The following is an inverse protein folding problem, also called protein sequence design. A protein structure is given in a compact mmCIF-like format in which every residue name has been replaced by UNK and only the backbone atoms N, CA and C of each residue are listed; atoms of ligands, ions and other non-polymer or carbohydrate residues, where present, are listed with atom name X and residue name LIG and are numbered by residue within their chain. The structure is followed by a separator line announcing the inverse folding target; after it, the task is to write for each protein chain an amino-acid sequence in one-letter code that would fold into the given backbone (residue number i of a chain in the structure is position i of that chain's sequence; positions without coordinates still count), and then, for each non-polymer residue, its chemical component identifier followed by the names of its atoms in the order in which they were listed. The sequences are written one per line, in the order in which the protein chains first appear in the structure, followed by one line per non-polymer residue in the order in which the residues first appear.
data_IF_063844539169
#
_entry.id   IF_063844539169
#
_cell.length_a   1.000
_cell.length_b   1.000
_cell.length_c   1.000
_cell.angle_alpha   90.00
_cell.angle_beta   90.00
_cell.angle_gamma   90.00
#
_symmetry.space_group_name_H-M   'P 1'
#
loop_
_entity.id
_entity.type
_entity.pdbx_description
1 polymer ?
#
# COMPACT_ATOMS: atom_id res chain seq x y z
N UNK A 1 16.79 -4.16 -22.19
CA UNK A 1 18.06 -4.05 -21.69
C UNK A 1 18.80 -4.89 -20.71
N UNK A 2 18.48 -6.00 -21.70
CA UNK A 2 19.44 -7.25 -20.41
C UNK A 2 20.34 -6.91 -19.97
N UNK A 3 21.40 -6.66 -21.07
CA UNK A 3 22.91 -7.01 -20.76
C UNK A 3 23.13 -5.21 -20.78
N UNK A 4 22.39 -4.00 -20.08
CA UNK A 4 22.91 -2.43 -20.64
C UNK A 4 23.04 -2.09 -18.93
N UNK A 5 23.42 -1.20 -18.07
CA UNK A 5 23.08 -0.32 -17.19
C UNK A 5 22.41 0.64 -17.76
N UNK A 6 21.59 1.09 -16.80
CA UNK A 6 20.56 2.00 -17.42
C UNK A 6 19.77 2.97 -15.88
N UNK A 7 19.59 3.92 -15.81
CA UNK A 7 19.19 4.90 -15.10
C UNK A 7 17.90 5.44 -14.93
N UNK A 8 16.81 5.46 -13.49
CA UNK A 8 15.48 6.31 -14.05
C UNK A 8 15.53 7.15 -13.61
N UNK A 9 15.40 8.53 -14.38
CA UNK A 9 15.35 10.09 -13.41
C UNK A 9 13.99 10.37 -13.02
N UNK A 10 13.92 11.17 -11.89
CA UNK A 10 12.80 10.98 -11.03
C UNK A 10 12.26 12.00 -11.54
N UNK A 11 11.07 11.96 -11.10
CA UNK A 11 9.93 13.52 -11.49
C UNK A 11 9.28 13.24 -9.84
N UNK A 12 8.90 14.69 -9.57
CA UNK A 12 7.54 14.94 -8.19
C UNK A 12 6.09 15.15 -8.88
N UNK A 13 5.53 14.55 -8.05
CA UNK A 13 3.77 14.93 -8.27
C UNK A 13 3.71 16.70 -7.01
N UNK A 14 2.86 16.98 -7.25
CA UNK A 14 2.80 18.40 -6.25
C UNK A 14 2.88 18.33 -5.22
N UNK A 15 2.62 16.82 -4.60
CA UNK A 15 2.83 16.75 -3.45
C UNK A 15 4.32 16.72 -2.55
N UNK A 16 5.49 16.24 -3.72
CA UNK A 16 6.69 15.78 -3.67
C UNK A 16 7.07 14.20 -3.70
N UNK A 17 5.47 13.48 -4.24
CA UNK A 17 6.08 11.85 -4.35
C UNK A 17 6.86 12.00 -5.34
N UNK A 18 8.12 11.26 -5.45
CA UNK A 18 9.19 10.97 -6.17
C UNK A 18 8.09 9.41 -7.24
N UNK A 19 8.43 9.63 -8.31
CA UNK A 19 8.31 8.78 -9.87
C UNK A 19 9.05 8.52 -11.09
N UNK A 20 9.65 7.81 -11.26
CA UNK A 20 10.35 7.32 -12.57
C UNK A 20 9.79 7.99 -14.24
N UNK A 21 9.87 8.96 -14.13
CA UNK A 21 9.62 9.11 -15.48
C UNK A 21 9.29 8.38 -16.83
N UNK A 22 10.13 7.60 -16.62
CA UNK A 22 9.87 6.27 -17.58
C UNK A 22 8.48 5.25 -17.23
N UNK A 23 7.30 5.64 -17.88
CA UNK A 23 6.10 5.11 -17.29
C UNK A 23 5.86 3.97 -18.02
N UNK A 24 6.71 3.18 -18.76
CA UNK A 24 6.09 1.78 -19.09
C UNK A 24 7.33 0.67 -18.29
N UNK A 25 8.51 0.87 -17.86
CA UNK A 25 8.84 0.35 -17.24
C UNK A 25 9.92 0.46 -16.37
N UNK A 26 9.42 0.02 -15.24
CA UNK A 26 10.55 1.03 -13.92
C UNK A 26 9.96 0.34 -12.32
N UNK A 27 10.90 0.07 -11.29
CA UNK A 27 10.57 -0.58 -10.33
C UNK A 27 9.94 0.11 -9.14
N UNK A 28 8.79 0.95 -9.85
CA UNK A 28 7.04 0.69 -8.91
C UNK A 28 6.45 -0.03 -9.81
N UNK A 29 6.36 -0.54 -11.12
CA UNK A 29 5.69 -1.66 -10.98
C UNK A 29 5.08 -2.99 -10.72
N UNK A 30 4.52 -3.63 -11.77
CA UNK A 30 4.11 -5.06 -11.02
C UNK A 30 5.03 -5.92 -10.27
N UNK A 31 4.45 -7.09 -9.64
CA UNK A 31 5.31 -8.05 -9.00
C UNK A 31 6.68 -8.41 -9.93
N UNK A 32 6.25 -8.56 -11.20
CA UNK A 32 7.22 -9.36 -12.50
C UNK A 32 7.93 -8.10 -13.18
N UNK A 33 8.02 -7.07 -13.19
CA UNK A 33 8.53 -6.50 -13.44
C UNK A 33 9.86 -5.34 -12.08
N UNK A 34 9.02 -5.61 -10.77
CA UNK A 34 10.15 -5.53 -9.63
C UNK A 34 10.92 -6.67 -9.48
N UNK A 35 10.45 -8.08 -10.11
CA UNK A 35 11.59 -9.27 -10.10
C UNK A 35 12.92 -9.15 -11.21
N UNK A 36 12.61 -8.23 -11.90
CA UNK A 36 13.43 -8.68 -13.16
C UNK A 36 15.02 -7.51 -12.64
N UNK A 37 14.59 -6.30 -12.32
CA UNK A 37 15.18 -5.29 -12.24
C UNK A 37 16.30 -5.73 -10.61
N UNK A 38 17.63 -5.42 -11.26
CA UNK A 38 18.91 -5.76 -9.85
C UNK A 38 19.20 -4.26 -9.59
N UNK A 39 20.01 -4.00 -8.84
CA UNK A 39 21.63 -2.72 -8.55
C UNK A 39 22.30 -3.10 -9.90
N UNK A 40 22.79 -2.11 -10.55
CA UNK A 40 24.03 -2.48 -11.44
C UNK A 40 25.43 -2.43 -10.95
N UNK A 41 25.33 -1.83 -9.71
CA UNK A 41 26.53 -2.28 -8.61
C UNK A 41 25.78 -2.92 -7.54
N UNK A 42 26.75 -3.98 -7.23
CA UNK A 42 26.33 -4.81 -6.45
C UNK A 42 27.15 -4.79 -4.72
N UNK A 43 26.88 -5.47 -4.13
CA UNK A 43 27.83 -4.86 -2.38
C UNK A 43 28.13 -6.60 -2.27
N UNK A 44 29.28 -6.85 -1.29
CA UNK A 44 29.26 -7.91 -0.45
C UNK A 44 28.33 -8.03 0.59
N UNK A 45 27.86 -9.29 0.81
CA UNK A 45 26.65 -9.25 1.72
C UNK A 45 27.21 -9.09 3.07
N UNK A 46 28.18 -9.22 3.60
CA UNK A 46 29.13 -9.53 4.70
C UNK A 46 28.40 -9.85 5.93
N UNK A 47 28.42 -9.75 7.07
CA UNK A 47 28.06 -10.96 8.43
C UNK A 47 26.63 -10.89 7.99
N UNK A 48 25.74 -9.97 8.06
CA UNK A 48 24.46 -9.73 8.06
C UNK A 48 23.68 -10.07 7.03
N UNK A 49 24.54 -9.57 5.74
CA UNK A 49 23.55 -9.54 4.71
C UNK A 49 22.75 -11.36 3.88
N UNK A 50 23.00 -11.71 4.10
CA UNK A 50 22.56 -13.07 4.00
C UNK A 50 21.23 -13.31 5.05
N UNK A 51 21.70 -13.26 6.15
CA UNK A 51 20.22 -13.40 6.91
C UNK A 51 19.36 -12.42 6.71
N UNK A 52 19.69 -11.08 6.08
CA UNK A 52 18.47 -10.15 5.77
C UNK A 52 17.84 -10.42 4.25
N UNK A 53 18.77 -11.28 3.64
CA UNK A 53 18.27 -11.98 1.87
C UNK A 53 17.13 -13.33 2.62
N UNK A 54 17.17 -14.13 3.82
CA UNK A 54 16.24 -14.67 3.76
C UNK A 54 15.15 -14.00 4.72
N UNK A 55 15.44 -13.31 5.24
CA UNK A 55 14.23 -12.29 5.80
C UNK A 55 13.28 -11.26 5.07
N UNK A 56 14.04 -11.28 3.69
CA UNK A 56 13.29 -10.32 2.84
C UNK A 56 12.75 -11.44 1.62
N UNK A 57 13.09 -12.91 1.48
CA UNK A 57 12.34 -14.04 0.82
C UNK A 57 11.13 -14.17 1.41
N UNK A 58 10.95 -14.48 3.17
CA UNK A 58 10.17 -14.71 3.88
C UNK A 58 8.79 -13.69 3.77
N UNK A 59 9.57 -12.07 3.48
CA UNK A 59 8.64 -10.76 3.52
C UNK A 59 7.93 -10.92 2.20
N UNK A 60 8.20 -11.54 1.42
CA UNK A 60 8.27 -11.99 -0.26
C UNK A 60 7.02 -13.12 -0.43
N UNK A 61 7.28 -13.71 0.44
CA UNK A 61 6.07 -14.90 1.09
C UNK A 61 4.55 -14.24 1.63
N UNK A 62 4.60 -13.56 2.07
CA UNK A 62 3.67 -12.65 2.79
C UNK A 62 2.82 -14.31 4.41
N UNK A 63 4.20 -14.74 4.55
CA UNK A 63 4.07 -15.93 5.25
C UNK A 63 4.73 -15.03 6.84
N UNK A 64 4.46 -15.56 7.92
CA UNK A 64 5.12 -15.13 9.35
C UNK A 64 5.45 -13.23 9.13
N UNK A 65 3.95 -12.12 8.47
CA UNK A 65 4.18 -10.97 8.71
C UNK A 65 3.46 -10.56 10.33
N UNK A 66 3.66 -11.14 11.19
CA UNK A 66 3.23 -10.98 12.82
C UNK A 66 4.42 -11.53 13.68
N UNK A 67 4.98 -12.17 12.89
CA UNK A 67 6.43 -12.42 13.42
C UNK A 67 7.60 -11.64 13.24
N UNK A 68 8.30 -11.98 14.60
CA UNK A 68 9.38 -11.03 14.62
C UNK A 68 10.70 -11.81 13.42
N UNK A 69 11.56 -10.67 13.23
CA UNK A 69 12.73 -11.35 12.62
C UNK A 69 13.66 -12.58 12.48
N UNK A 70 13.80 -12.53 13.58
CA UNK A 70 14.18 -14.10 14.26
C UNK A 70 13.58 -15.11 14.26
N UNK A 71 11.91 -15.31 13.94
CA UNK A 71 11.13 -16.36 13.72
C UNK A 71 11.42 -16.21 11.93
N UNK A 72 11.20 -15.08 11.14
CA UNK A 72 11.60 -15.41 10.24
C UNK A 72 12.51 -15.91 9.19
N UNK A 73 13.69 -15.53 9.87
CA UNK A 73 14.68 -16.49 9.74
C UNK A 73 15.07 -17.64 9.75
N UNK A 74 14.35 -17.83 10.88
CA UNK A 74 14.21 -19.56 11.27
C UNK A 74 13.28 -20.24 10.41
N UNK A 75 11.89 -19.48 10.15
CA UNK A 75 11.21 -20.47 9.07
C UNK A 75 12.12 -20.51 7.46
N UNK A 76 13.06 -19.35 7.37
CA UNK A 76 13.54 -19.62 6.55
C UNK A 76 14.87 -20.25 6.16
N UNK A 77 15.30 -20.86 6.97
CA UNK A 77 16.62 -21.92 7.53
C UNK A 77 15.92 -23.13 7.65
N UNK A 78 14.59 -23.24 7.59
CA UNK A 78 13.49 -24.28 7.67
C UNK A 78 13.19 -25.09 6.01
N UNK A 79 13.07 -23.94 5.67
CA UNK A 79 12.54 -23.54 4.02
C UNK A 79 13.70 -23.86 2.52
N UNK A 80 14.88 -23.96 3.33
CA UNK A 80 16.24 -24.12 2.61
C UNK A 80 15.82 -24.92 1.31
N UNK A 81 15.69 -26.10 1.53
CA UNK A 81 15.44 -27.32 0.66
C UNK A 81 14.24 -27.14 -0.46
N UNK A 82 12.87 -26.27 -0.24
CA UNK A 82 12.31 -25.92 -0.93
C UNK A 82 12.59 -24.36 -1.78
N UNK A 83 13.40 -23.61 -1.07
CA UNK A 83 14.40 -22.53 -1.18
C UNK A 83 15.21 -22.70 -3.26
N UNK A 84 16.24 -23.78 -2.20
CA UNK A 84 17.02 -24.50 -3.64
C UNK A 84 16.03 -25.29 -4.30
N UNK A 85 14.95 -25.93 -4.44
CA UNK A 85 14.41 -26.58 -5.67
C UNK A 85 13.81 -25.24 -6.11
N UNK A 86 13.00 -24.29 -5.46
CA UNK A 86 12.36 -23.04 -6.56
C UNK A 86 13.43 -22.57 -7.47
N UNK A 87 14.46 -21.86 -6.72
CA UNK A 87 16.01 -21.90 -7.97
C UNK A 87 16.00 -22.26 -8.80
N UNK A 88 16.62 -23.90 -8.82
CA UNK A 88 16.71 -24.83 -9.63
C UNK A 88 16.24 -25.19 -10.79
N UNK A 89 14.60 -25.27 -10.13
CA UNK A 89 14.12 -25.86 -11.08
C UNK A 89 12.40 -25.56 -11.04
N UNK A 90 12.09 -24.30 -11.15
CA UNK A 90 11.31 -23.33 -10.95
C UNK A 90 10.27 -23.73 -12.27
N UNK A 91 9.88 -24.38 -12.99
CA UNK A 91 8.57 -24.86 -13.50
C UNK A 91 8.71 -26.63 -13.07
N UNK A 92 9.59 -27.06 -13.29
CA UNK A 92 9.93 -28.61 -13.06
C UNK A 92 9.87 -28.81 -11.42
N UNK A 93 10.14 -28.76 -10.46
CA UNK A 93 9.91 -28.62 -8.99
C UNK A 93 8.45 -28.68 -8.40
N UNK A 94 8.54 -28.58 -6.96
CA UNK A 94 7.58 -28.22 -6.12
C UNK A 94 6.76 -27.03 -6.16
N UNK A 95 7.75 -25.64 -7.00
CA UNK A 95 7.22 -25.25 -7.29
C UNK A 95 6.60 -23.83 -6.07
N UNK A 96 7.44 -23.98 -5.08
CA UNK A 96 6.79 -23.20 -3.32
C UNK A 96 6.58 -21.63 -3.90
N UNK A 97 7.34 -20.95 -4.59
CA UNK A 97 7.39 -19.66 -4.64
C UNK A 97 6.72 -19.57 -5.41
N UNK A 98 5.22 -20.00 -5.84
CA UNK A 98 4.35 -19.83 -6.09
C UNK A 98 3.14 -19.79 -5.25
N UNK A 99 3.08 -20.12 -4.19
CA UNK A 99 2.44 -20.07 -2.94
C UNK A 99 2.33 -18.48 -2.20
N UNK A 100 3.21 -18.00 -2.91
CA UNK A 100 3.87 -16.35 -2.07
C UNK A 100 3.27 -15.37 -2.85
N UNK A 101 2.54 -13.93 -1.91
CA UNK A 101 2.04 -13.03 -2.11
C UNK A 101 2.94 -12.74 -3.64
N UNK A 102 4.14 -12.47 -3.55
CA UNK A 102 5.04 -11.51 -4.32
C UNK A 102 6.20 -12.67 -4.97
N UNK A 103 5.14 -13.82 -6.34
CA UNK A 103 5.58 -15.10 -6.47
C UNK A 103 6.77 -14.60 -7.06
N UNK A 104 7.01 -13.87 -8.46
CA UNK A 104 8.25 -13.52 -9.26
C UNK A 104 9.10 -12.92 -8.64
N UNK A 105 9.30 -11.89 -8.02
CA UNK A 105 10.24 -11.76 -6.94
C UNK A 105 10.74 -12.67 -5.33
N UNK A 106 9.66 -13.78 -5.03
CA UNK A 106 10.29 -14.75 -4.40
C UNK A 106 11.26 -15.80 -5.07
N UNK A 107 10.84 -16.13 -6.04
CA UNK A 107 11.68 -16.76 -6.74
C UNK A 107 12.61 -16.46 -7.41
N UNK A 108 12.93 -14.87 -8.01
CA UNK A 108 14.42 -13.81 -7.69
C UNK A 108 15.21 -14.11 -6.39
N UNK A 109 14.43 -14.05 -5.60
CA UNK A 109 14.88 -14.14 -4.09
C UNK A 109 15.52 -15.65 -3.69
N UNK A 110 14.82 -16.18 -3.94
CA UNK A 110 15.51 -18.02 -4.02
C UNK A 110 16.53 -18.02 -4.85
N UNK A 111 16.59 -17.67 -6.12
CA UNK A 111 18.00 -17.68 -6.75
C UNK A 111 19.17 -17.18 -6.22
N UNK A 112 19.14 -15.89 -5.69
CA UNK A 112 19.91 -15.09 -4.90
C UNK A 112 20.26 -15.72 -3.90
N UNK A 113 19.31 -16.15 -2.97
CA UNK A 113 20.31 -17.02 -1.94
C UNK A 113 20.59 -18.56 -2.62
N UNK A 114 20.07 -19.08 -3.42
CA UNK A 114 20.56 -20.33 -4.13
C UNK A 114 22.12 -20.06 -4.65
N UNK A 115 22.53 -19.25 -4.87
CA UNK A 115 23.73 -18.25 -5.53
C UNK A 115 24.69 -18.01 -4.51
N UNK A 116 24.25 -17.25 -2.95
CA UNK A 116 24.94 -16.87 -1.97
C UNK A 116 25.20 -18.07 -1.54
N UNK A 117 24.44 -19.19 -0.99
CA UNK A 117 24.87 -20.34 0.02
C UNK A 117 25.79 -20.96 -0.87
N UNK A 118 25.29 -21.25 -1.48
CA UNK A 118 26.77 -22.19 -3.18
C UNK A 118 28.23 -21.31 -2.84
N UNK A 119 28.33 -19.68 -2.80
CA UNK A 119 29.58 -19.43 -2.16
C UNK A 119 30.77 -19.47 -1.48
N UNK A 120 31.55 -20.10 -1.43
CA UNK A 120 32.15 -20.52 -0.48
C UNK A 120 32.47 -19.70 0.60
N UNK A 121 32.50 -18.32 0.79
CA UNK A 121 32.40 -17.63 1.83
C UNK A 121 31.04 -16.65 1.64
N UNK A 122 29.86 -17.09 1.93
CA UNK A 122 28.57 -16.35 1.38
C UNK A 122 28.76 -14.69 1.90
N UNK A 123 29.66 -13.93 3.11
CA UNK A 123 29.96 -13.06 3.51
C UNK A 123 30.43 -12.11 2.37
N UNK A 124 31.16 -12.31 1.33
CA UNK A 124 32.02 -12.58 0.52
C UNK A 124 31.31 -11.99 -0.95
N UNK A 125 30.12 -12.72 -1.11
CA UNK A 125 28.93 -12.77 -2.29
C UNK A 125 28.89 -10.98 -2.74
N UNK A 126 28.77 -10.90 -3.79
CA UNK A 126 28.57 -9.75 -4.33
C UNK A 126 27.26 -9.65 -5.10
N UNK A 127 26.38 -9.40 -3.74
CA UNK A 127 24.82 -9.50 -3.75
C UNK A 127 24.28 -7.89 -4.88
N UNK A 128 23.58 -7.96 -5.96
CA UNK A 128 22.50 -7.02 -6.42
C UNK A 128 21.28 -7.04 -5.90
N UNK A 129 20.76 -7.64 -5.37
CA UNK A 129 19.68 -8.17 -5.49
C UNK A 129 19.04 -6.82 -4.04
N UNK A 130 17.41 -6.37 -4.37
CA UNK A 130 17.09 -5.05 -3.64
C UNK A 130 16.34 -5.82 -2.48
N UNK A 131 16.71 -5.69 -1.03
CA UNK A 131 16.05 -6.00 0.18
C UNK A 131 15.07 -4.46 0.77
N UNK A 132 13.70 -4.91 0.93
CA UNK A 132 12.92 -4.06 0.55
C UNK A 132 12.68 -3.57 2.41
N UNK A 133 12.48 -2.49 2.74
CA UNK A 133 11.90 -2.16 4.07
C UNK A 133 11.00 -1.06 3.96
N UNK A 134 9.89 -1.03 4.65
CA UNK A 134 8.54 -0.58 4.24
C UNK A 134 7.96 -0.18 6.26
N UNK A 135 7.22 0.85 6.13
CA UNK A 135 6.79 1.00 6.92
C UNK A 135 4.88 0.48 7.63
N UNK A 136 4.62 0.68 8.61
CA UNK A 136 3.17 -0.33 9.06
C UNK A 136 2.54 0.82 8.52
N UNK A 137 1.77 1.03 7.40
CA UNK A 137 0.81 2.20 7.32
C UNK A 137 1.88 3.75 7.69
N UNK A 138 2.70 4.26 6.69
CA UNK A 138 2.87 5.39 6.63
C UNK A 138 2.30 6.64 7.15
N UNK A 139 1.24 6.48 6.56
CA UNK A 139 0.16 7.40 7.07
C UNK A 139 -0.11 7.49 8.51
N UNK A 140 -0.58 6.60 9.20
CA UNK A 140 -0.84 6.65 11.07
C UNK A 140 0.20 6.48 11.37
N UNK A 141 1.61 6.23 10.73
CA UNK A 141 3.03 6.85 11.86
C UNK A 141 2.70 8.24 11.82
N UNK A 142 2.80 9.02 10.28
CA UNK A 142 3.02 10.43 10.97
C UNK A 142 1.51 11.25 11.44
N UNK A 143 0.72 10.62 11.46
CA UNK A 143 -0.78 11.23 12.23
C UNK A 143 -0.46 10.69 13.77
N UNK A 144 0.47 9.36 13.89
CA UNK A 144 0.43 9.13 15.72
C UNK A 144 1.27 9.99 15.93
N UNK A 145 2.33 10.02 14.96
CA UNK A 145 4.20 11.32 15.56
C UNK A 145 3.31 13.52 15.84
N UNK A 146 2.45 13.31 14.84
CA UNK A 146 2.07 14.61 14.67
C UNK A 146 0.95 14.71 16.20
N UNK A 147 0.32 14.07 16.46
CA UNK A 147 -0.58 14.24 17.72
C UNK A 147 0.48 13.50 18.60
N UNK A 148 1.09 13.37 18.99
CA UNK A 148 2.34 12.24 19.78
C UNK A 148 1.18 10.98 20.78
N UNK A 149 0.38 10.84 19.70
CA UNK A 149 -0.94 9.32 20.36
C UNK A 149 0.07 8.47 20.62
N UNK A 150 0.18 7.83 21.61
CA UNK A 150 1.13 6.79 21.90
C UNK A 150 0.37 5.56 21.85
N UNK A 151 -0.90 5.38 22.00
CA UNK A 151 -1.87 3.77 21.52
C UNK A 151 -1.69 4.06 19.99
N UNK A 152 -2.01 5.01 19.26
CA UNK A 152 -1.69 4.97 17.76
C UNK A 152 -0.25 4.64 17.40
N UNK A 153 0.60 5.25 17.90
CA UNK A 153 2.22 4.60 17.95
C UNK A 153 2.64 3.12 18.01
N UNK A 154 1.82 2.71 18.98
CA UNK A 154 1.68 0.96 19.51
C UNK A 154 1.32 0.29 18.11
N UNK A 155 0.43 0.50 17.73
CA UNK A 155 -0.39 0.15 17.01
C UNK A 155 0.57 -0.02 15.25
N UNK A 156 1.18 1.16 15.22
CA UNK A 156 1.93 1.20 13.86
C UNK A 156 3.27 0.91 14.27
N UNK A 157 4.09 0.15 15.05
CA UNK A 157 5.36 -0.08 15.43
C UNK A 157 6.34 1.54 15.55
N UNK A 158 5.45 2.92 16.01
CA UNK A 158 6.69 3.70 16.38
C UNK A 158 7.05 3.27 18.02
N UNK A 159 6.10 2.85 18.69
CA UNK A 159 6.91 2.29 20.09
C UNK A 159 7.64 1.21 19.85
N UNK A 160 8.87 1.01 20.35
CA UNK A 160 9.58 -0.62 20.53
C UNK A 160 8.90 -1.48 21.06
N UNK A 161 8.66 -2.49 20.59
CA UNK A 161 7.99 -3.84 20.93
C UNK A 161 8.94 -5.15 20.32
N UNK A 162 8.92 -6.19 20.93
CA UNK A 162 9.28 -7.25 20.62
C UNK A 162 9.00 -8.11 19.26
N UNK A 163 7.64 -7.86 18.83
CA UNK A 163 7.32 -7.90 17.97
C UNK A 163 6.64 -7.14 16.90
N UNK A 164 6.21 -7.58 15.66
CA UNK A 164 5.35 -6.19 15.01
C UNK A 164 4.00 -6.60 15.33
N UNK A 165 3.33 -5.02 15.73
CA UNK A 165 2.20 -4.90 15.69
C UNK A 165 2.06 -4.64 14.13
N UNK A 166 0.07 -4.98 13.93
CA UNK A 166 -0.39 -5.28 12.91
C UNK A 166 -1.49 -4.45 13.07
N UNK A 167 -1.85 -2.97 13.01
CA UNK A 167 -3.01 -2.14 12.99
C UNK A 167 -4.32 -2.79 12.02
N UNK A 168 -4.04 -3.38 11.02
CA UNK A 168 -5.04 -4.24 10.22
C UNK A 168 -5.86 -4.87 10.96
N UNK A 169 -5.50 -5.91 11.73
CA UNK A 169 -5.85 -7.43 12.57
C UNK A 169 -6.49 -6.36 13.68
N UNK A 170 -5.69 -5.23 14.58
CA UNK A 170 -6.77 -4.79 15.68
C UNK A 170 -8.22 -3.82 14.74
N UNK A 171 -7.80 -3.24 13.60
CA UNK A 171 -9.21 -2.79 12.85
C UNK A 171 -9.86 -3.98 12.65
N UNK A 172 -9.68 -5.05 12.15
CA UNK A 172 -10.59 -6.19 11.75
C UNK A 172 -11.58 -7.05 13.11
N UNK A 173 -10.54 -6.82 14.37
CA UNK A 173 -11.02 -7.58 15.53
C UNK A 173 -12.16 -6.56 15.82
N UNK A 174 -11.85 -5.41 15.78
CA UNK A 174 -12.85 -4.05 16.54
C UNK A 174 -14.15 -4.54 15.54
N UNK A 175 -13.59 -4.37 13.86
CA UNK A 175 -14.87 -4.60 13.22
C UNK A 175 -15.78 -6.08 13.25
N UNK A 176 -15.64 -7.13 13.84
CA UNK A 176 -15.44 -8.30 14.09
C UNK A 176 -16.42 -8.28 15.42
N UNK A 177 -16.21 -7.56 16.28
CA UNK A 177 -17.01 -7.14 17.47
C UNK A 177 -18.16 -7.04 17.24
N UNK A 178 -17.89 -5.47 16.59
CA UNK A 178 -19.24 -4.43 15.94
C UNK A 178 -20.33 -5.50 15.48
N UNK A 179 -19.78 -6.42 14.02
CA UNK A 179 -20.69 -7.31 13.61
C UNK A 179 -21.45 -8.57 14.18
N UNK A 180 -20.44 -9.33 15.38
CA UNK A 180 -21.34 -9.90 16.11
C UNK A 180 -22.83 -9.29 17.31
N UNK A 181 -22.32 -7.90 17.68
CA UNK A 181 -23.41 -7.19 18.57
C UNK A 181 -24.52 -6.82 17.24
N UNK A 182 -23.96 -6.30 15.97
CA UNK A 182 -24.86 -6.32 14.92
C UNK A 182 -25.90 -7.41 14.83
N UNK A 183 -25.30 -8.77 14.55
CA UNK A 183 -25.58 -9.91 14.24
C UNK A 183 -26.50 -10.77 15.52
N UNK A 184 -25.86 -10.20 16.74
CA UNK A 184 -27.00 -10.75 17.67
C UNK A 184 -28.58 -9.95 17.98
N UNK A 185 -28.39 -8.65 17.58
CA UNK A 185 -29.38 -7.62 17.23
C UNK A 185 -30.34 -8.01 15.99
N UNK A 186 -30.02 -8.62 15.10
CA UNK A 186 -30.92 -9.25 14.22
C UNK A 186 -30.64 -8.79 12.87
N UNK A 187 -29.59 -8.24 12.90
CA UNK A 187 -29.08 -7.52 11.33
C UNK A 187 -28.56 -8.31 10.39
N UNK A 188 -29.58 -8.91 9.50
CA UNK A 188 -28.90 -9.67 8.81
C UNK A 188 -27.55 -10.09 7.85
N UNK A 189 -27.54 -8.62 7.25
CA UNK A 189 -26.17 -8.49 6.67
C UNK A 189 -24.87 -8.78 7.14
N UNK A 190 -25.13 -8.78 8.95
CA UNK A 190 -23.78 -8.57 9.98
C UNK A 190 -23.81 -10.39 10.14
N UNK A 191 -25.12 -10.63 10.17
CA UNK A 191 -24.79 -12.66 10.13
C UNK A 191 -24.64 -13.36 8.86
N UNK A 192 -24.69 -12.44 7.96
CA UNK A 192 -24.16 -13.31 6.50
C UNK A 192 -22.37 -13.04 6.73
N UNK A 193 -22.03 -12.01 7.24
CA UNK A 193 -20.67 -11.64 7.55
C UNK A 193 -19.69 -12.26 8.07
N UNK A 194 -20.14 -13.46 9.09
CA UNK A 194 -19.65 -14.47 10.07
C UNK A 194 -18.48 -15.19 9.40
N UNK A 195 -16.99 -14.70 9.54
CA UNK A 195 -15.72 -15.54 9.13
C UNK A 195 -15.21 -14.71 8.01
N UNK A 196 -16.27 -13.54 7.74
CA UNK A 196 -15.71 -12.89 6.33
C UNK A 196 -14.57 -11.70 6.62
N UNK A 197 -15.25 -11.07 7.68
CA UNK A 197 -14.20 -9.89 8.35
C UNK A 197 -12.51 -10.41 8.69
N UNK A 198 -12.37 -10.60 7.37
CA UNK A 198 -10.70 -10.97 7.48
C UNK A 198 -9.88 -9.59 7.41
N UNK A 199 -8.39 -9.82 7.84
CA UNK A 199 -7.31 -8.80 7.60
C UNK A 199 -7.19 -8.24 6.19
N UNK A 200 -7.69 -9.37 5.02
CA UNK A 200 -7.32 -8.59 3.56
C UNK A 200 -8.22 -7.88 3.16
N UNK A 201 -9.61 -7.96 3.47
CA UNK A 201 -10.50 -7.39 3.60
C UNK A 201 -10.70 -5.89 4.00
N UNK A 202 -10.37 -5.76 4.73
CA UNK A 202 -10.49 -4.71 6.11
C UNK A 202 -8.89 -3.84 5.24
N UNK A 203 -7.74 -4.40 5.21
CA UNK A 203 -6.50 -3.79 5.19
C UNK A 203 -6.57 -2.67 3.98
N UNK A 204 -7.03 -2.83 2.69
CA UNK A 204 -6.89 -1.83 1.82
C UNK A 204 -7.78 -0.30 2.08
N UNK A 205 -9.03 -0.76 2.98
CA UNK A 205 -9.49 0.69 3.40
C UNK A 205 -8.99 1.11 4.62
N UNK A 206 -8.26 0.74 5.22
CA UNK A 206 -7.27 0.70 6.55
C UNK A 206 -6.76 2.19 5.86
N UNK A 207 -5.48 1.22 4.76
CA UNK A 207 -4.17 2.10 4.28
C UNK A 207 -5.10 3.43 3.55
N UNK A 208 -6.09 3.03 2.82
CA UNK A 208 -6.51 4.30 2.10
C UNK A 208 -6.99 5.70 2.73
N UNK A 209 -7.66 5.35 4.24
CA UNK A 209 -8.46 5.85 5.28
C UNK A 209 -7.58 6.75 5.18
N UNK A 210 -6.03 7.30 5.67
CA UNK A 210 -5.14 8.38 6.01
C UNK A 210 -4.64 9.14 4.68
N UNK A 211 -5.50 8.96 3.33
CA UNK A 211 -5.06 9.21 2.12
C UNK A 211 -6.24 9.95 1.72
N UNK A 212 -7.17 9.87 2.06
CA UNK A 212 -8.63 10.67 1.73
C UNK A 212 -9.64 9.75 1.36
N UNK A 213 -9.34 8.64 1.20
CA UNK A 213 -10.40 8.02 0.70
C UNK A 213 -11.82 8.29 1.06
N UNK A 214 -12.92 8.60 0.09
CA UNK A 214 -14.30 8.85 0.12
C UNK A 214 -15.00 7.36 0.91
N UNK A 215 -15.91 7.61 1.46
CA UNK A 215 -17.23 6.87 1.62
C UNK A 215 -17.68 5.69 0.72
N UNK A 216 -17.87 6.53 -0.53
CA UNK A 216 -17.64 5.86 -2.03
C UNK A 216 -15.98 4.58 -2.16
N UNK A 217 -15.52 5.55 -2.65
CA UNK A 217 -13.91 4.99 -2.79
C UNK A 217 -13.54 3.44 -1.67
N UNK A 218 -14.06 3.42 -0.30
CA UNK A 218 -13.79 3.00 0.33
C UNK A 218 -14.98 1.47 0.19
N UNK A 219 -16.11 1.72 0.09
CA UNK A 219 -17.33 0.73 -0.58
C UNK A 219 -16.63 -0.15 -1.43
N UNK A 220 -15.97 0.82 -2.56
CA UNK A 220 -15.47 -0.31 -3.62
C UNK A 220 -14.32 -0.89 -3.56
N UNK A 221 -13.85 -0.66 -2.52
CA UNK A 221 -12.40 -1.20 -2.11
C UNK A 221 -12.98 -2.94 -1.77
N UNK A 222 -13.68 -2.25 -0.57
CA UNK A 222 -14.32 -3.82 -0.18
C UNK A 222 -14.87 -4.55 -0.68
N UNK A 223 -15.96 -3.91 -1.66
CA UNK A 223 -16.45 -4.94 -3.11
C UNK A 223 -15.70 -6.03 -3.23
N UNK A 224 -14.54 -5.19 -3.95
CA UNK A 224 -13.37 -5.85 -4.26
C UNK A 224 -13.30 -7.08 -3.79
N UNK A 225 -12.67 -6.99 -2.74
CA UNK A 225 -12.17 -7.59 -1.38
C UNK A 225 -12.96 -9.45 -1.25
N UNK A 226 -14.12 -8.55 -1.48
CA UNK A 226 -15.41 -9.77 -1.21
C UNK A 226 -16.14 -10.71 -2.08
N UNK A 227 -15.65 -10.02 -3.70
CA UNK A 227 -15.60 -10.65 -4.78
C UNK A 227 -14.66 -11.85 -5.23
N UNK A 228 -13.49 -11.42 -4.24
CA UNK A 228 -12.19 -12.68 -4.16
C UNK A 228 -12.56 -13.72 -3.30
N UNK A 229 -13.69 -13.51 -3.18
CA UNK A 229 -13.69 -14.38 -1.91
C UNK A 229 -14.77 -15.50 -2.40
N UNK A 230 -14.98 -16.89 -2.93
CA UNK A 230 -15.82 -17.45 -3.71
C UNK A 230 -16.89 -18.52 -2.51
N UNK A 231 -16.47 -18.17 -1.86
CA UNK A 231 -17.52 -18.91 -0.50
C UNK A 231 -18.67 -17.59 0.29
N UNK A 232 -18.51 -16.43 -0.56
CA UNK A 232 -19.48 -15.28 0.14
C UNK A 232 -20.15 -15.18 -1.25
N UNK A 233 -21.50 -15.29 -0.65
CA UNK A 233 -22.92 -14.87 -1.52
C UNK A 233 -23.04 -13.44 -2.41
N UNK A 234 -22.59 -13.50 -3.22
CA UNK A 234 -23.31 -12.35 -4.01
C UNK A 234 -24.36 -11.67 -4.27
N UNK A 235 -25.53 -12.23 -3.33
CA UNK A 235 -26.34 -11.27 -2.96
C UNK A 235 -26.59 -10.33 -2.12
N UNK A 236 -25.61 -10.40 -1.49
CA UNK A 236 -25.04 -9.77 -0.22
C UNK A 236 -23.87 -8.30 -0.24
N UNK A 237 -23.27 -8.80 -1.75
CA UNK A 237 -22.18 -7.59 -1.69
C UNK A 237 -21.97 -6.61 -1.66
N UNK A 238 -23.47 -5.43 -1.95
CA UNK A 238 -24.15 -4.22 -1.89
C UNK A 238 -23.96 -3.68 -0.01
N UNK A 239 -24.42 -4.60 0.11
CA UNK A 239 -25.08 -4.31 1.66
C UNK A 239 -24.30 -4.84 2.43
N UNK A 240 -23.29 -5.36 2.18
CA UNK A 240 -22.18 -5.88 3.08
C UNK A 240 -20.53 -4.95 3.08
N UNK A 241 -20.52 -4.52 1.85
CA UNK A 241 -19.31 -3.40 1.71
C UNK A 241 -20.16 -2.32 2.13
N UNK A 242 -20.87 -1.83 2.18
CA UNK A 242 -21.57 -0.88 2.67
C UNK A 242 -21.39 -0.78 4.27
N UNK A 243 -22.06 -1.47 5.07
CA UNK A 243 -21.84 -2.09 6.25
C UNK A 243 -20.63 -2.51 6.67
N UNK A 244 -19.80 -2.82 5.96
CA UNK A 244 -18.19 -3.13 6.32
C UNK A 244 -17.25 -1.45 6.20
N UNK A 245 -17.73 -0.87 5.62
CA UNK A 245 -17.19 0.59 5.19
C UNK A 245 -17.72 1.12 6.60
N UNK A 246 -18.94 1.18 6.72
CA UNK A 246 -19.27 2.35 8.07
C UNK A 246 -18.47 1.50 9.17
N UNK A 247 -18.57 0.38 9.78
CA UNK A 247 -17.60 -0.33 10.79
C UNK A 247 -16.58 -0.09 10.87
N UNK A 248 -15.84 -0.27 9.55
CA UNK A 248 -14.25 -0.10 9.49
C UNK A 248 -13.92 1.52 9.71
N UNK A 249 -14.80 2.29 8.99
CA UNK A 249 -14.36 4.07 9.34
C UNK A 249 -14.84 4.31 11.51
N UNK A 250 -15.52 3.58 11.67
CA UNK A 250 -16.61 3.64 12.88
C UNK A 250 -15.08 3.38 14.10
N UNK A 251 -14.20 1.51 13.77
CA UNK A 251 -13.50 1.08 14.54
C UNK A 251 -12.15 2.08 13.60
N UNK A 252 -11.81 2.85 13.25
CA UNK A 252 -10.51 3.88 12.79
C UNK A 252 -10.50 4.87 13.87
N UNK A 253 -12.01 5.28 14.10
CA UNK A 253 -11.94 6.23 15.01
C UNK A 253 -11.74 6.12 16.26
N UNK A 254 -12.38 4.96 16.51
CA UNK A 254 -12.07 4.84 18.07
C UNK A 254 -10.44 4.25 18.45
N UNK A 255 -10.20 3.73 17.31
CA UNK A 255 -8.68 3.64 17.66
C UNK A 255 -7.54 4.33 17.61
N UNK A 256 -8.17 5.93 16.69
CA UNK A 256 -6.94 6.84 16.91
C UNK A 256 -7.86 7.87 16.63
N UNK A 257 -7.86 7.88 17.86
CA UNK A 257 -8.83 9.58 18.11
C UNK A 257 -7.65 10.60 18.23
N UNK A 258 -6.42 10.81 18.41
CA UNK A 258 -5.63 12.10 17.53
C UNK A 258 -5.17 12.07 15.87
N UNK A 259 -5.58 11.28 15.44
CA UNK A 259 -5.84 11.11 14.26
C UNK A 259 -6.87 12.00 13.43
N UNK A 260 -8.03 11.42 14.06
CA UNK A 260 -9.09 12.27 13.77
C UNK A 260 -9.62 13.83 14.00
N UNK A 261 -9.11 14.06 15.17
CA UNK A 261 -8.85 15.63 15.62
C UNK A 261 -8.16 16.17 14.67
N UNK A 262 -6.59 16.04 14.10
CA UNK A 262 -5.66 16.58 13.26
C UNK A 262 -6.43 16.49 11.88
N UNK A 263 -7.36 15.66 11.30
CA UNK A 263 -7.71 15.67 10.53
C UNK A 263 -8.92 16.28 9.92
N UNK A 264 -9.92 16.71 11.42
CA UNK A 264 -10.90 17.29 11.16
C UNK A 264 -10.03 18.82 11.31
N UNK A 265 -9.31 19.24 11.88
CA UNK A 265 -8.72 20.62 11.98
C UNK A 265 -8.36 20.81 10.83
N UNK A 266 -7.15 19.93 9.95
CA UNK A 266 -7.04 20.53 8.52
C UNK A 266 -8.26 20.38 7.64
N UNK A 267 -8.88 19.62 7.55
CA UNK A 267 -10.37 20.13 7.45
C UNK A 267 -11.46 21.11 7.50
N UNK A 268 -11.48 21.71 8.71
CA UNK A 268 -11.89 23.25 8.98
C UNK A 268 -10.93 24.26 8.26
N UNK A 269 -9.98 24.14 8.59
CA UNK A 269 -8.47 25.01 8.10
C UNK A 269 -8.82 24.96 6.29
N UNK A 270 -8.70 23.75 5.88
CA UNK A 270 -8.65 23.90 4.27
C UNK A 270 -10.45 24.47 4.01
N UNK A 271 -11.65 24.41 4.61
CA UNK A 271 -12.69 24.74 4.08
C UNK A 271 -12.78 26.29 4.39
N UNK A 272 -12.12 26.92 5.32
CA UNK A 272 -12.09 28.22 5.95
C UNK A 272 -11.46 29.09 5.00
N UNK A 273 -10.24 29.02 4.51
CA UNK A 273 -9.30 29.46 3.62
C UNK A 273 -10.17 29.26 2.49
N UNK A 274 -10.50 28.06 1.79
CA UNK A 274 -11.21 28.43 -0.06
C UNK A 274 -12.30 29.19 0.19
N UNK A 275 -13.25 28.90 1.10
CA UNK A 275 -14.38 29.99 1.47
C UNK A 275 -14.59 31.27 1.34
N UNK A 276 -13.18 31.90 2.56
CA UNK A 276 -13.54 33.37 2.53
C UNK A 276 -11.86 33.76 1.47
N UNK A 277 -10.89 33.63 1.12
CA UNK A 277 -10.45 34.02 0.66
C UNK A 277 -10.25 33.44 -1.54
N UNK A 278 -10.57 32.20 -1.40
CA UNK A 278 -10.95 31.80 -2.60
C UNK A 278 -9.62 31.83 -3.20
N UNK A 279 -8.78 30.94 -2.65
CA UNK A 279 -7.53 30.81 -2.83
C UNK A 279 -7.09 28.98 -2.69
N UNK A 280 -6.47 28.88 -3.54
CA UNK A 280 -5.86 27.03 -3.23
C UNK A 280 -5.51 26.81 -1.90
N UNK A 281 -5.54 26.18 -1.52
CA UNK A 281 -4.65 25.33 -0.55
C UNK A 281 -3.28 25.73 -0.66
N UNK A 282 -2.18 25.80 0.07
CA UNK A 282 -0.95 26.03 0.09
C UNK A 282 0.18 25.66 1.35
N UNK A 283 1.13 24.92 1.61
CA UNK A 283 1.97 25.26 2.19
C UNK A 283 3.54 24.69 1.38
N UNK A 284 4.38 25.40 2.38
CA UNK A 284 5.89 24.51 2.48
C UNK A 284 6.06 23.52 3.17
N UNK A 285 6.71 22.46 2.20
CA UNK A 285 7.15 21.40 3.25
C UNK A 285 8.64 21.51 3.79
N UNK A 286 8.86 20.39 4.99
CA UNK A 286 9.98 21.18 6.05
C UNK A 286 11.11 21.14 5.30
N UNK A 287 11.57 20.29 3.76
CA UNK A 287 12.62 20.53 3.04
C UNK A 287 12.26 21.68 2.17
N UNK A 288 11.41 22.95 2.35
CA UNK A 288 11.45 23.98 1.35
C UNK A 288 11.02 23.85 0.12
N UNK A 289 9.76 22.74 -0.28
CA UNK A 289 9.32 22.59 -1.44
C UNK A 289 7.85 23.25 -1.19
N UNK A 290 7.84 24.10 -2.01
CA UNK A 290 6.04 24.92 -1.90
C UNK A 290 5.23 23.65 -2.41
N UNK A 291 4.41 23.70 -2.06
CA UNK A 291 3.19 22.85 -2.31
C UNK A 291 1.51 23.36 -2.95
N UNK A 292 0.92 23.38 -3.86
CA UNK A 292 -0.57 23.99 -3.94
C UNK A 292 -1.40 22.71 -4.26
N UNK A 293 -2.36 23.09 -3.77
CA UNK A 293 -3.63 22.01 -4.30
C UNK A 293 -3.92 22.56 -5.69
N UNK A 294 -4.25 21.63 -6.62
CA UNK A 294 -4.69 22.17 -7.77
C UNK A 294 -6.06 21.65 -8.05
N UNK A 295 -6.84 21.90 -7.38
CA UNK A 295 -8.21 21.73 -7.13
C UNK A 295 -9.22 22.62 -7.81
N UNK A 296 -9.64 22.84 -8.80
CA UNK A 296 -10.42 24.13 -9.36
C UNK A 296 -11.61 23.67 -9.75
N UNK A 297 -12.69 24.32 -10.26
CA UNK A 297 -13.92 24.08 -10.65
C UNK A 297 -13.63 24.26 -11.75
N UNK A 298 -13.79 23.26 -12.93
CA UNK A 298 -13.82 23.75 -14.40
C UNK A 298 -14.52 24.42 -14.69
N UNK A 299 -14.84 25.76 -14.81
CA UNK A 299 -15.63 26.47 -16.13
C UNK A 299 -15.69 26.08 -17.25
N UNK A 300 -16.53 25.58 -17.96
CA UNK A 300 -16.67 25.61 -19.25
C UNK A 300 -17.15 26.72 -19.79
N UNK A 301 -16.90 27.61 -20.37
CA UNK A 301 -16.87 28.63 -21.14
C UNK A 301 -17.37 28.47 -22.78
N UNK A 302 -18.30 28.65 -23.14
CA UNK A 302 -18.89 28.79 -24.23
C UNK A 302 -17.96 29.40 -25.39
N UNK A 303 -16.92 28.51 -26.18
CA UNK A 303 -16.21 29.69 -26.89
C UNK A 303 -16.79 29.44 -28.27
N UNK A 304 -16.45 30.46 -29.11
CA UNK A 304 -17.31 30.87 -30.79
C UNK A 304 -16.62 29.76 -31.42
N UNK A 305 -17.25 29.29 -32.15
CA UNK A 305 -17.35 28.57 -33.91
C UNK A 305 -16.04 29.14 -34.20
N UNK A 306 -14.90 28.51 -34.78
CA UNK A 306 -13.78 28.11 -35.46
C UNK A 306 -14.05 27.20 -36.67
N UNK A 307 -14.67 27.56 -37.76
CA UNK A 307 -14.80 26.75 -38.95
C UNK A 307 -13.35 26.51 -39.60
N UNK A 308 -12.57 25.36 -39.39
CA UNK A 308 -11.71 24.74 -40.42
C UNK A 308 -12.83 23.66 -41.13
N UNK A 309 -12.61 23.91 -42.40
CA UNK A 309 -13.15 23.56 -43.55
C UNK A 309 -13.46 22.05 -43.48
N UNK A 310 -14.36 21.32 -43.47
CA UNK A 310 -14.95 19.69 -43.90
C UNK A 310 -14.91 18.86 -42.80
N UNK A 311 -14.52 18.93 -41.51
CA UNK A 311 -14.79 18.03 -40.59
C UNK A 311 -15.32 18.52 -39.45
N UNK A 312 -16.42 17.66 -38.94
CA UNK A 312 -17.43 18.04 -37.94
C UNK A 312 -16.43 18.42 -36.84
N UNK A 313 -16.77 19.31 -35.97
CA UNK A 313 -16.29 20.37 -34.80
C UNK A 313 -16.02 19.67 -33.99
N UNK A 314 -14.64 19.36 -33.35
CA UNK A 314 -13.84 19.06 -31.79
C UNK A 314 -14.17 20.36 -31.58
N UNK A 315 -14.81 20.28 -30.44
CA UNK A 315 -15.30 21.14 -29.19
C UNK A 315 -13.71 21.74 -28.62
N UNK A 316 -13.08 22.92 -28.88
CA UNK A 316 -11.85 23.17 -28.19
C UNK A 316 -12.24 23.56 -26.72
N UNK A 317 -11.84 22.72 -25.88
CA UNK A 317 -12.16 23.24 -24.27
C UNK A 317 -11.08 24.58 -23.97
N UNK A 318 -11.28 25.87 -23.65
CA UNK A 318 -10.20 26.33 -22.89
C UNK A 318 -11.14 26.46 -21.46
N UNK A 319 -10.04 25.49 -20.54
CA UNK A 319 -10.50 25.58 -19.22
C UNK A 319 -9.98 26.89 -18.40
N UNK A 320 -10.76 27.61 -18.01
CA UNK A 320 -10.16 28.73 -16.57
C UNK A 320 -11.08 28.14 -15.90
N UNK A 321 -9.82 27.99 -14.89
CA UNK A 321 -10.31 27.78 -13.40
C UNK A 321 -10.53 28.71 -12.05
N UNK A 322 -11.88 28.33 -11.71
CA UNK A 322 -12.57 29.53 -10.62
C UNK A 322 -11.68 28.49 -9.30
N UNK A 323 -11.71 29.47 -8.27
CA UNK A 323 -11.53 28.95 -6.92
C UNK A 323 -13.19 27.74 -6.44
N UNK A 324 -13.09 27.25 -5.03
CA UNK A 324 -13.96 26.47 -4.45
C UNK A 324 -14.55 27.43 -3.75
N UNK A 325 -15.73 27.93 -4.06
CA UNK A 325 -16.92 28.63 -3.53
C UNK A 325 -17.58 27.79 -2.01
#
# INVERSE_FOLDING_TARGET
FRDKVFWFPHNLDFRGRAYPTPPHFNHLGSDLIRSILLFAEGQPLGKNGLDWLKIQLINLTGFKKRDPHRIRLQFANEKIPEILDSADRPFEGEQWWKTSDKPWQTLACCKELANALRHPNPEEYVSHFPVHQDGSCNGLQHYAALGRDELGAIEVNLHPSDAPQDVYSGVSALVERERQNDAANGVEVAQKLEGFVRRKVVKQTVMTFVYGVTKYGAKLQILKQLKDIPEFDEKYYQEASLYLMQKIFFSIKEMFTATQEIQDWFTDCAEHITRVSGEPLEWVTPLGLPVIQPYHKEITLKSSRFSIQGKESCLNYTSYFEPYQ
#
